data_IF_869475278653
#
_entry.id   IF_869475278653
#
_cell.length_a   1.000
_cell.length_b   1.000
_cell.length_c   1.000
_cell.angle_alpha   90.00
_cell.angle_beta   90.00
_cell.angle_gamma   90.00
#
_symmetry.space_group_name_H-M   'P 1'
#
loop_
_entity.id
_entity.type
_entity.pdbx_description
1 polymer ?
#
# COMPACT_ATOMS: atom_id res chain seq x y z
N UNK A 1 10.52 21.05 9.34
CA UNK A 1 10.20 21.71 8.39
C UNK A 1 9.50 21.23 7.37
N UNK A 2 7.92 21.43 7.26
CA UNK A 2 7.45 20.69 5.89
C UNK A 2 8.39 21.34 4.53
N UNK A 3 8.77 20.46 3.85
CA UNK A 3 9.40 20.90 2.31
C UNK A 3 8.09 21.66 1.41
N UNK A 4 6.49 21.18 2.46
CA UNK A 4 5.41 22.23 1.27
C UNK A 4 5.45 23.31 0.60
N UNK A 5 6.52 23.71 0.87
CA UNK A 5 5.99 25.22 1.01
C UNK A 5 6.70 25.71 -0.11
N UNK A 6 7.86 24.81 -1.02
CA UNK A 6 8.10 25.13 -2.40
C UNK A 6 7.14 24.77 -2.87
N UNK A 7 6.48 24.44 -3.73
CA UNK A 7 6.01 23.14 -4.93
C UNK A 7 4.34 23.51 -4.92
N UNK A 8 3.66 24.35 -4.05
CA UNK A 8 2.03 24.66 -4.28
C UNK A 8 1.75 23.59 -5.25
N UNK A 9 2.03 24.56 -6.29
CA UNK A 9 1.23 24.51 -7.59
C UNK A 9 0.88 22.93 -8.43
N UNK A 10 2.62 22.84 -7.77
CA UNK A 10 2.70 20.96 -8.64
C UNK A 10 2.03 20.42 -8.11
N UNK A 11 1.48 20.36 -6.75
CA UNK A 11 0.79 19.58 -5.85
C UNK A 11 -0.47 19.55 -6.19
N UNK A 12 -0.98 21.19 -6.48
CA UNK A 12 -2.29 21.34 -7.18
C UNK A 12 -3.01 20.26 -8.98
N UNK A 13 -1.53 20.69 -9.24
CA UNK A 13 -2.17 20.25 -10.36
C UNK A 13 -2.10 18.45 -10.07
N UNK A 14 -1.27 17.76 -9.03
CA UNK A 14 -1.06 16.35 -9.64
C UNK A 14 -2.39 15.57 -9.12
N UNK A 15 -2.94 16.43 -7.96
CA UNK A 15 -4.33 16.03 -7.31
C UNK A 15 -5.31 16.19 -8.10
N UNK A 16 -5.48 17.19 -9.29
CA UNK A 16 -6.75 17.54 -10.27
C UNK A 16 -6.53 16.89 -11.46
N UNK A 17 -5.29 15.91 -11.90
CA UNK A 17 -5.34 14.58 -12.81
C UNK A 17 -7.01 13.76 -12.40
N UNK A 18 -7.47 13.61 -13.63
CA UNK A 18 -8.85 12.66 -13.43
C UNK A 18 -8.31 11.32 -13.38
N UNK A 19 -9.43 10.41 -12.99
CA UNK A 19 -8.91 9.03 -12.57
C UNK A 19 -8.86 8.35 -14.00
N UNK A 20 -9.47 8.57 -14.93
CA UNK A 20 -9.56 7.91 -16.09
C UNK A 20 -7.97 8.05 -16.96
N UNK A 21 -7.25 9.38 -16.93
CA UNK A 21 -6.44 9.60 -16.80
C UNK A 21 -4.75 9.24 -15.68
N UNK A 22 -4.92 8.15 -14.52
CA UNK A 22 -3.66 8.26 -14.33
C UNK A 22 -3.22 6.98 -14.77
N UNK A 23 -1.80 6.71 -14.88
CA UNK A 23 -1.28 5.87 -15.31
C UNK A 23 -0.57 5.05 -13.96
N UNK A 24 -0.79 3.70 -14.10
CA UNK A 24 0.42 3.06 -12.51
C UNK A 24 1.68 2.75 -14.05
N UNK A 25 2.88 3.00 -12.67
CA UNK A 25 4.25 2.31 -13.44
C UNK A 25 4.06 1.25 -13.61
N UNK A 26 4.41 0.82 -14.97
CA UNK A 26 4.44 -0.78 -15.46
C UNK A 26 5.51 -0.73 -15.89
N UNK A 27 6.14 -2.13 -15.54
CA UNK A 27 7.84 -2.74 -16.28
C UNK A 27 8.50 -1.73 -15.63
N UNK A 28 9.01 -0.54 -15.31
CA UNK A 28 9.63 0.00 -14.65
C UNK A 28 9.57 0.37 -13.11
N UNK A 29 10.87 -0.44 -11.90
CA UNK A 29 10.21 1.21 -10.41
C UNK A 29 10.56 1.93 -10.54
N UNK A 30 9.51 2.56 -10.14
CA UNK A 30 10.00 4.32 -9.77
C UNK A 30 10.78 5.05 -9.39
N UNK A 31 11.84 4.34 -8.74
CA UNK A 31 13.14 5.00 -8.33
C UNK A 31 14.12 4.84 -9.63
N UNK A 32 13.95 3.62 -10.43
CA UNK A 32 14.49 3.69 -11.61
C UNK A 32 14.21 4.43 -12.77
N UNK A 33 13.07 5.17 -12.78
CA UNK A 33 12.11 5.78 -13.57
C UNK A 33 12.61 7.00 -13.25
N UNK A 34 12.67 7.87 -11.63
CA UNK A 34 13.13 9.38 -11.29
C UNK A 34 14.50 9.09 -11.56
N UNK A 35 15.38 7.92 -11.63
CA UNK A 35 16.82 8.18 -12.36
C UNK A 35 16.94 8.26 -13.77
N UNK A 36 16.39 8.07 -14.53
CA UNK A 36 16.25 8.24 -15.46
C UNK A 36 15.80 9.30 -16.14
N UNK A 37 14.80 10.00 -15.37
CA UNK A 37 14.28 11.20 -16.13
C UNK A 37 15.06 12.55 -15.79
N UNK A 38 16.24 12.03 -14.43
CA UNK A 38 16.85 13.28 -14.03
C UNK A 38 18.11 12.89 -15.18
N UNK A 39 18.64 11.88 -15.67
CA UNK A 39 19.93 11.74 -16.60
C UNK A 39 18.68 12.33 -17.53
N UNK A 40 17.80 12.41 -18.28
CA UNK A 40 17.44 12.60 -19.17
C UNK A 40 17.23 14.45 -19.28
N UNK A 41 17.00 14.67 -17.91
CA UNK A 41 16.93 16.51 -17.70
C UNK A 41 17.97 17.23 -18.22
N UNK A 42 18.90 16.11 -17.48
CA UNK A 42 20.66 17.19 -17.59
C UNK A 42 20.94 16.91 -18.70
N UNK A 43 20.80 15.54 -19.79
CA UNK A 43 21.34 15.09 -20.82
C UNK A 43 20.51 16.42 -21.72
N UNK A 44 19.13 16.53 -22.17
CA UNK A 44 18.40 17.31 -22.87
C UNK A 44 18.84 18.93 -23.17
N UNK A 45 19.71 19.09 -21.66
CA UNK A 45 19.77 20.51 -22.08
C UNK A 45 20.65 21.26 -23.46
N UNK A 46 21.89 20.26 -23.64
CA UNK A 46 22.94 20.33 -24.44
C UNK A 46 21.74 20.59 -26.16
N UNK A 47 20.66 20.05 -25.90
CA UNK A 47 19.51 19.99 -27.03
C UNK A 47 18.74 21.09 -27.22
N UNK A 48 19.01 21.50 -26.40
CA UNK A 48 17.32 23.00 -26.10
C UNK A 48 17.18 23.47 -27.40
N UNK A 49 18.13 23.98 -28.47
CA UNK A 49 17.65 24.78 -29.15
C UNK A 49 17.43 24.03 -30.72
N UNK A 50 17.59 23.23 -30.73
CA UNK A 50 17.31 21.85 -31.60
C UNK A 50 15.86 21.19 -31.23
N UNK A 51 15.54 21.16 -30.19
CA UNK A 51 14.28 20.67 -29.55
C UNK A 51 13.31 21.04 -29.73
N UNK A 52 13.41 22.75 -28.99
CA UNK A 52 12.59 23.86 -29.18
C UNK A 52 12.11 24.21 -30.57
N UNK A 53 13.31 24.03 -31.97
CA UNK A 53 13.19 24.25 -33.33
C UNK A 53 12.45 22.97 -33.60
N UNK A 54 11.85 21.99 -32.99
CA UNK A 54 11.18 20.80 -33.36
C UNK A 54 9.89 20.80 -32.71
N UNK A 55 9.68 22.22 -32.21
CA UNK A 55 8.15 22.31 -31.73
C UNK A 55 7.73 21.81 -30.65
N UNK A 56 8.93 21.16 -29.44
CA UNK A 56 8.46 21.36 -27.85
C UNK A 56 8.31 22.08 -26.77
N UNK A 57 7.29 22.42 -26.02
CA UNK A 57 6.91 23.50 -25.31
C UNK A 57 8.56 23.03 -24.26
N UNK A 58 9.44 24.06 -24.25
CA UNK A 58 10.16 23.90 -23.38
C UNK A 58 9.79 24.05 -22.03
N UNK A 59 8.87 24.68 -21.39
CA UNK A 59 8.37 24.90 -20.11
C UNK A 59 8.24 23.30 -19.57
N UNK A 60 7.74 22.46 -20.12
CA UNK A 60 7.51 21.23 -19.61
C UNK A 60 9.07 20.53 -19.25
N UNK A 61 10.05 20.90 -19.88
CA UNK A 61 11.38 20.26 -20.02
C UNK A 61 12.11 21.32 -18.84
N UNK A 62 11.53 22.36 -18.69
CA UNK A 62 11.95 22.97 -17.03
C UNK A 62 11.52 22.72 -15.85
N UNK A 63 10.06 22.25 -16.00
CA UNK A 63 9.38 22.23 -15.04
C UNK A 63 9.70 20.39 -14.79
N UNK A 64 10.47 19.73 -15.24
CA UNK A 64 10.95 18.59 -15.22
C UNK A 64 11.36 18.05 -13.46
N UNK A 65 12.41 18.89 -13.00
CA UNK A 65 12.90 18.86 -11.65
C UNK A 65 11.17 18.59 -10.74
N UNK A 66 10.90 19.85 -10.65
CA UNK A 66 9.47 19.85 -9.83
C UNK A 66 8.31 18.76 -9.78
N UNK A 67 8.31 18.35 -11.41
CA UNK A 67 7.60 16.62 -11.13
C UNK A 67 8.89 15.41 -10.77
N UNK A 68 9.73 15.51 -10.79
CA UNK A 68 10.41 14.68 -10.24
C UNK A 68 10.68 14.91 -8.65
N UNK A 69 10.59 15.34 -8.09
CA UNK A 69 10.31 16.00 -6.79
C UNK A 69 9.43 15.58 -6.21
N UNK A 70 8.07 16.10 -7.17
CA UNK A 70 6.95 15.45 -6.58
C UNK A 70 6.61 13.97 -6.72
N UNK A 71 7.06 13.08 -7.59
CA UNK A 71 7.09 11.70 -7.15
C UNK A 71 8.01 11.01 -6.37
N UNK A 72 8.79 11.71 -5.93
CA UNK A 72 10.06 11.12 -5.13
C UNK A 72 8.88 11.01 -3.73
N UNK A 73 8.97 12.20 -3.43
CA UNK A 73 7.79 12.34 -2.41
C UNK A 73 6.88 11.57 -2.44
N UNK A 74 5.59 11.56 -3.23
CA UNK A 74 4.80 10.46 -3.07
C UNK A 74 5.33 9.32 -3.37
N UNK A 75 6.26 8.80 -3.80
CA UNK A 75 6.55 7.61 -3.59
C UNK A 75 6.93 7.33 -2.37
N UNK A 76 7.45 8.23 -1.56
CA UNK A 76 8.21 7.70 0.11
C UNK A 76 6.83 8.15 0.83
N UNK A 77 5.66 8.69 0.31
CA UNK A 77 4.55 8.54 1.23
C UNK A 77 3.73 7.30 1.35
N UNK A 78 3.85 6.80 0.06
CA UNK A 78 3.28 5.59 -0.31
C UNK A 78 4.06 4.24 -0.02
N UNK A 79 5.37 4.12 0.32
CA UNK A 79 6.52 3.46 0.76
C UNK A 79 6.08 3.05 2.53
N UNK A 80 5.67 4.56 2.96
CA UNK A 80 5.80 5.01 4.42
C UNK A 80 4.41 4.37 4.90
N UNK A 81 3.21 4.70 4.47
CA UNK A 81 2.48 3.83 4.74
C UNK A 81 1.72 2.01 4.02
N UNK A 82 2.82 2.15 3.13
CA UNK A 82 2.93 0.34 2.80
C UNK A 82 3.38 -0.32 3.97
N UNK A 83 4.53 -0.06 4.60
CA UNK A 83 4.90 -0.82 5.56
C UNK A 83 4.09 -0.76 6.86
N UNK A 84 3.81 0.27 7.34
CA UNK A 84 3.55 0.43 8.59
C UNK A 84 1.77 -0.91 8.77
N UNK A 85 1.72 -0.92 7.73
CA UNK A 85 -0.15 -1.85 7.14
C UNK A 85 0.14 -3.01 7.56
N UNK A 86 1.09 -3.22 6.87
CA UNK A 86 1.52 -4.47 6.73
C UNK A 86 2.02 -5.68 8.36
N UNK A 87 2.81 -4.52 9.17
CA UNK A 87 2.27 -4.89 10.40
C UNK A 87 1.17 -5.36 10.69
N UNK A 88 0.15 -3.86 11.10
CA UNK A 88 -0.80 -4.22 11.86
C UNK A 88 -2.04 -5.06 11.25
N UNK A 89 -1.81 -5.43 9.73
CA UNK A 89 -2.92 -6.24 9.38
C UNK A 89 -2.37 -7.95 9.26
N UNK A 90 -0.96 -7.80 9.56
CA UNK A 90 -0.49 -9.51 10.46
C UNK A 90 -0.75 -9.66 12.27
N UNK A 91 -0.82 -8.20 12.66
CA UNK A 91 -1.34 -8.15 13.96
C UNK A 91 -3.09 -9.06 14.07
N UNK A 92 -3.77 -8.02 13.22
CA UNK A 92 -5.45 -8.00 13.10
C UNK A 92 -5.72 -10.14 12.53
N UNK A 93 -4.43 -10.17 11.85
CA UNK A 93 -4.67 -11.55 11.23
C UNK A 93 -4.73 -12.74 12.22
N UNK A 94 -3.63 -13.04 13.32
CA UNK A 94 -2.78 -13.50 14.00
C UNK A 94 -3.59 -13.46 15.43
N UNK A 95 -4.31 -12.07 15.58
CA UNK A 95 -5.60 -12.31 17.12
C UNK A 95 -6.73 -12.52 16.80
N UNK A 96 -7.23 -12.66 15.38
CA UNK A 96 -8.85 -13.04 14.88
C UNK A 96 -9.05 -14.16 14.94
N UNK A 97 -8.12 -15.09 14.98
CA UNK A 97 -9.00 -16.67 15.66
C UNK A 97 -9.09 -17.00 17.44
N UNK A 98 -8.18 -16.23 17.71
CA UNK A 98 -8.22 -16.05 19.19
C UNK A 98 -9.11 -15.51 19.94
N UNK A 99 -9.12 -14.42 19.49
CA UNK A 99 -10.80 -13.44 19.59
C UNK A 99 -11.89 -14.14 19.86
N UNK A 100 -12.24 -15.10 18.53
CA UNK A 100 -13.39 -16.12 17.79
C UNK A 100 -13.82 -16.86 18.89
N UNK A 101 -12.39 -17.50 19.52
CA UNK A 101 -11.99 -18.59 20.27
C UNK A 101 -12.80 -18.26 21.98
N UNK A 102 -12.24 -17.43 22.36
CA UNK A 102 -12.43 -16.18 23.22
C UNK A 102 -13.65 -15.72 23.63
N UNK A 103 -14.74 -15.51 22.42
CA UNK A 103 -16.08 -15.29 22.41
C UNK A 103 -16.30 -16.43 22.74
N UNK A 104 -16.19 -17.60 22.26
CA UNK A 104 -17.08 -18.97 22.22
C UNK A 104 -16.87 -19.46 23.59
N UNK A 105 -15.92 -19.47 24.35
CA UNK A 105 -15.35 -20.19 25.25
C UNK A 105 -16.54 -19.25 26.24
N UNK A 106 -16.16 -17.82 26.52
CA UNK A 106 -16.79 -17.13 27.18
C UNK A 106 -18.37 -17.17 27.33
N UNK A 107 -18.84 -17.42 26.59
CA UNK A 107 -20.38 -17.55 26.03
C UNK A 107 -20.91 -19.23 26.68
N UNK A 108 -19.72 -20.07 26.27
CA UNK A 108 -20.26 -21.28 27.16
C UNK A 108 -20.04 -21.33 28.31
N UNK A 109 -18.50 -20.40 28.64
CA UNK A 109 -18.60 -20.77 30.46
C UNK A 109 -19.54 -20.19 31.11
N UNK A 110 -20.70 -18.59 30.80
CA UNK A 110 -21.27 -17.80 31.05
C UNK A 110 -22.39 -18.56 30.92
N UNK A 111 -23.09 -19.76 29.75
CA UNK A 111 -24.13 -20.44 29.92
C UNK A 111 -24.17 -21.75 30.77
N UNK A 112 -23.23 -22.38 30.96
CA UNK A 112 -23.05 -23.32 32.21
C UNK A 112 -23.27 -22.57 33.79
N UNK A 113 -22.70 -21.40 34.21
CA UNK A 113 -22.80 -20.55 35.13
C UNK A 113 -24.35 -20.31 35.25
N UNK A 114 -25.04 -20.19 34.47
CA UNK A 114 -26.54 -19.54 34.13
C UNK A 114 -27.19 -21.07 34.00
N UNK A 115 -26.85 -22.22 33.83
CA UNK A 115 -27.72 -23.25 33.55
C UNK A 115 -28.83 -23.51 33.58
N UNK A 116 -29.40 -23.05 35.03
CA UNK A 116 -30.70 -22.99 35.82
C UNK A 116 -31.65 -21.86 35.70
N UNK A 117 -31.15 -20.59 34.84
CA UNK A 117 -31.58 -19.33 34.33
C UNK A 117 -32.05 -19.44 32.97
N UNK A 118 -32.68 -19.82 32.79
CA UNK A 118 -33.28 -19.51 31.01
C UNK A 118 -33.33 -18.15 30.50
N UNK A 119 -33.90 -17.17 31.39
CA UNK A 119 -33.71 -15.85 31.21
C UNK A 119 -31.88 -15.42 30.29
N UNK A 120 -31.19 -15.52 31.29
CA UNK A 120 -29.73 -15.26 31.53
C UNK A 120 -29.46 -16.07 30.30
N UNK A 121 -29.26 -17.23 30.09
CA UNK A 121 -28.80 -18.19 29.04
C UNK A 121 -29.43 -17.84 27.30
N UNK A 122 -30.45 -17.06 27.14
CA UNK A 122 -31.18 -16.59 26.16
C UNK A 122 -30.09 -14.77 25.99
N UNK A 123 -30.10 -14.19 26.90
CA UNK A 123 -29.60 -13.12 26.77
C UNK A 123 -28.26 -12.96 26.48
N UNK A 124 -27.22 -14.29 26.77
CA UNK A 124 -25.84 -14.32 26.76
C UNK A 124 -26.04 -14.88 24.87
N UNK A 125 -27.06 -16.24 24.75
CA UNK A 125 -27.05 -16.38 23.13
C UNK A 125 -26.90 -15.18 22.41
N UNK A 126 -27.83 -13.97 22.74
CA UNK A 126 -28.17 -12.86 21.77
C UNK A 126 -27.06 -11.95 21.69
N UNK A 127 -26.12 -11.99 23.01
CA UNK A 127 -24.97 -10.96 23.22
C UNK A 127 -24.07 -11.79 22.30
N UNK A 128 -24.11 -13.27 22.71
CA UNK A 128 -22.79 -13.84 21.25
C UNK A 128 -22.96 -13.78 20.11
N UNK A 129 -24.07 -13.36 19.57
CA UNK A 129 -24.73 -13.55 17.92
C UNK A 129 -23.74 -12.42 17.04
N UNK A 130 -23.84 -12.82 16.13
CA UNK A 130 -23.90 -12.31 14.26
C UNK A 130 -21.82 -11.95 14.46
N UNK A 131 -21.97 -12.32 13.24
CA UNK A 131 -20.77 -12.84 12.11
C UNK A 131 -19.82 -11.61 11.67
N UNK A 132 -20.16 -10.06 12.13
CA UNK A 132 -19.24 -9.28 11.55
C UNK A 132 -17.82 -9.43 12.59
N UNK A 133 -17.31 -8.32 11.98
CA UNK A 133 -16.17 -7.98 13.46
C UNK A 133 -16.55 -7.32 14.04
N UNK A 134 -17.41 -6.25 13.71
CA UNK A 134 -17.91 -5.64 14.74
C UNK A 134 -18.87 -6.55 15.81
N UNK A 135 -19.22 -7.14 15.22
CA UNK A 135 -20.48 -8.12 16.35
C UNK A 135 -19.46 -8.74 16.82
N UNK A 136 -18.10 -9.01 16.91
CA UNK A 136 -17.38 -10.11 17.54
C UNK A 136 -16.58 -9.10 18.55
N UNK A 137 -16.37 -7.79 18.26
CA UNK A 137 -15.81 -7.09 19.14
C UNK A 137 -17.00 -6.15 19.92
N UNK A 138 -17.99 -6.26 19.72
CA UNK A 138 -18.72 -6.21 21.03
C UNK A 138 -19.48 -6.95 21.53
N UNK A 139 -19.56 -8.23 21.40
CA UNK A 139 -20.23 -9.50 21.82
C UNK A 139 -18.94 -9.48 22.79
N UNK A 140 -18.05 -9.60 23.02
CA UNK A 140 -16.73 -9.71 24.02
C UNK A 140 -17.02 -9.02 24.93
N UNK A 141 -17.37 -7.54 24.44
CA UNK A 141 -17.21 -6.26 25.91
C UNK A 141 -18.66 -6.60 26.33
N UNK A 142 -20.25 -7.09 25.85
CA UNK A 142 -20.92 -7.07 26.45
C UNK A 142 -21.30 -8.30 27.33
N UNK A 143 -20.85 -9.66 27.01
CA UNK A 143 -20.56 -11.11 27.99
C UNK A 143 -19.76 -10.65 28.58
N UNK A 144 -18.52 -9.91 28.40
CA UNK A 144 -17.87 -9.62 30.08
C UNK A 144 -18.26 -8.57 30.86
N UNK A 145 -19.27 -7.43 30.43
CA UNK A 145 -20.34 -6.72 31.26
C UNK A 145 -21.18 -7.69 32.03
N UNK A 146 -21.98 -8.09 31.08
CA UNK A 146 -22.96 -9.43 31.60
C UNK A 146 -22.35 -9.91 32.92
N UNK A 147 -21.30 -10.57 32.88
CA UNK A 147 -20.75 -11.34 33.87
C UNK A 147 -20.26 -10.59 35.08
N UNK A 148 -19.86 -9.61 35.15
CA UNK A 148 -19.27 -8.26 35.56
C UNK A 148 -20.89 -7.71 36.36
N UNK A 149 -21.77 -7.57 35.95
CA UNK A 149 -22.93 -7.15 36.91
C UNK A 149 -23.65 -8.26 37.44
N UNK A 150 -23.22 -9.66 37.26
CA UNK A 150 -23.71 -10.88 37.69
C UNK A 150 -22.67 -11.54 38.82
N UNK A 151 -20.86 -10.72 39.35
CA UNK A 151 -19.97 -11.61 39.57
C UNK A 151 -20.50 -11.96 40.99
N UNK A 152 -21.26 -11.66 41.81
CA UNK A 152 -21.86 -12.02 43.50
C UNK A 152 -21.91 -13.37 42.80
N UNK A 153 -22.82 -14.43 41.84
CA UNK A 153 -24.25 -15.02 41.44
C UNK A 153 -22.59 -15.83 40.59
N UNK A 154 -21.38 -15.02 40.19
CA UNK A 154 -20.43 -15.96 38.75
C UNK A 154 -19.67 -16.54 40.35
N UNK A 155 -19.21 -15.90 41.41
CA UNK A 155 -18.30 -16.51 42.38
C UNK A 155 -18.77 -17.51 43.03
N UNK A 156 -20.30 -17.12 43.37
CA UNK A 156 -21.01 -18.70 44.06
C UNK A 156 -20.56 -19.59 43.54
N UNK A 157 -20.81 -19.96 41.85
CA UNK A 157 -20.87 -20.65 41.21
C UNK A 157 -19.42 -21.21 40.87
N UNK A 158 -18.39 -20.95 40.99
CA UNK A 158 -16.70 -20.57 40.98
C UNK A 158 -16.56 -20.15 39.64
N UNK A 159 -17.53 -19.15 39.00
CA UNK A 159 -16.85 -18.42 37.76
C UNK A 159 -15.27 -18.51 37.82
N UNK A 160 -14.44 -18.54 36.45
CA UNK A 160 -13.74 -18.22 36.83
C UNK A 160 -13.43 -16.24 35.79
N UNK A 161 -13.42 -15.42 36.91
CA UNK A 161 -13.79 -14.00 36.42
C UNK A 161 -12.82 -13.86 35.58
N UNK A 162 -11.47 -14.17 35.46
CA UNK A 162 -10.38 -14.16 34.86
C UNK A 162 -10.62 -13.71 33.29
N UNK A 163 -12.13 -14.73 32.78
CA UNK A 163 -12.49 -14.43 31.71
C UNK A 163 -13.19 -13.75 31.27
N UNK A 164 -13.89 -12.92 31.98
CA UNK A 164 -14.49 -11.75 31.81
C UNK A 164 -13.33 -9.97 31.53
N UNK A 165 -12.57 -10.09 32.35
CA UNK A 165 -10.99 -9.18 31.86
C UNK A 165 -10.99 -9.58 30.69
N UNK A 166 -10.48 -10.94 30.30
CA UNK A 166 -9.71 -10.80 28.98
C UNK A 166 -10.51 -11.05 28.01
N UNK A 167 -11.90 -10.89 27.96
CA UNK A 167 -13.02 -10.91 27.45
C UNK A 167 -13.39 -9.23 27.19
N UNK A 168 -13.10 -8.66 28.25
CA UNK A 168 -13.28 -6.89 27.99
C UNK A 168 -11.41 -6.15 27.09
N UNK A 169 -10.75 -6.41 27.25
CA UNK A 169 -9.02 -6.43 27.30
C UNK A 169 -9.11 -7.05 25.51
N UNK A 170 -9.16 -8.21 25.31
CA UNK A 170 -9.52 -8.61 23.81
C UNK A 170 -10.26 -7.10 22.89
N UNK A 171 -11.69 -7.27 23.55
CA UNK A 171 -12.16 -6.65 22.63
C UNK A 171 -11.65 -4.93 22.72
N UNK A 172 -11.50 -4.40 23.44
CA UNK A 172 -10.26 -3.24 23.18
C UNK A 172 -9.32 -3.45 22.14
N UNK A 173 -8.41 -4.62 22.53
CA UNK A 173 -7.26 -4.87 21.48
C UNK A 173 -8.30 -4.69 19.87
N UNK A 174 -8.81 -5.82 19.79
CA UNK A 174 -9.85 -6.03 18.36
C UNK A 174 -10.13 -4.39 17.99
N UNK A 175 -10.67 -3.64 19.21
CA UNK A 175 -11.89 -2.47 18.35
C UNK A 175 -10.14 -1.48 17.91
N UNK A 176 -9.13 -1.38 18.76
CA UNK A 176 -8.03 -0.56 18.24
C UNK A 176 -7.28 -0.89 16.99
N UNK A 177 -7.50 -2.65 17.02
CA UNK A 177 -6.45 -2.88 15.72
C UNK A 177 -7.52 -2.70 14.38
N UNK A 178 -9.00 -2.81 14.44
CA UNK A 178 -9.95 -3.15 13.80
C UNK A 178 -9.81 -1.55 13.31
N UNK A 179 -9.65 -0.77 13.77
CA UNK A 179 -9.43 0.95 13.19
C UNK A 179 -8.37 1.16 12.78
N UNK A 180 -7.43 0.93 12.89
CA UNK A 180 -5.62 1.01 12.66
C UNK A 180 -5.93 0.13 11.36
N UNK A 181 -6.08 -0.92 11.10
CA UNK A 181 -6.59 -1.75 9.82
C UNK A 181 -7.75 -1.29 8.65
N UNK A 182 -8.47 -0.44 9.23
CA UNK A 182 -9.50 0.50 8.09
C UNK A 182 -8.58 1.67 7.85
N UNK A 183 -8.03 2.44 8.35
CA UNK A 183 -7.24 4.01 8.48
C UNK A 183 -6.35 3.59 7.51
N UNK A 184 -5.46 2.73 7.77
CA UNK A 184 -4.62 2.27 7.01
C UNK A 184 -4.82 2.13 5.55
N UNK A 185 -5.85 1.40 5.38
CA UNK A 185 -6.28 0.59 3.80
C UNK A 185 -6.54 1.75 2.98
N UNK A 186 -7.36 3.00 4.18
CA UNK A 186 -8.08 4.18 3.20
C UNK A 186 -6.41 5.17 2.36
N UNK A 187 -5.76 5.70 3.90
CA UNK A 187 -4.24 6.09 3.95
C UNK A 187 -3.26 5.34 2.91
N UNK A 188 -3.20 4.42 2.88
CA UNK A 188 -2.41 3.78 1.55
C UNK A 188 -3.33 3.95 -0.01
N UNK A 189 -4.45 3.17 -0.11
CA UNK A 189 -5.33 3.23 -1.21
C UNK A 189 -4.92 5.63 -1.71
N UNK A 190 -5.20 6.49 -1.08
CA UNK A 190 -4.93 7.73 -1.40
C UNK A 190 -3.17 8.07 -1.98
N UNK A 191 -2.16 7.06 -0.80
CA UNK A 191 -0.76 7.86 -1.28
C UNK A 191 -0.79 7.22 -2.26
N UNK A 192 -1.22 5.85 -2.70
CA UNK A 192 -1.09 5.11 -4.07
C UNK A 192 -1.53 5.36 -5.12
N UNK A 193 -2.80 6.33 -5.12
CA UNK A 193 -3.21 7.26 -6.28
C UNK A 193 -2.49 8.04 -6.06
N UNK A 194 -2.05 8.88 -5.12
CA UNK A 194 -0.80 10.73 -5.17
C UNK A 194 0.17 10.20 -6.27
N UNK A 195 0.64 9.12 -5.42
CA UNK A 195 1.62 8.60 -6.15
C UNK A 195 1.69 8.13 -7.64
N UNK A 196 0.55 7.50 -8.26
CA UNK A 196 -0.10 7.19 -9.60
C UNK A 196 0.38 8.70 -10.63
N UNK A 197 -1.01 9.89 -9.20
CA UNK A 197 -0.90 11.13 -10.47
C UNK A 197 0.32 12.01 -10.10
N UNK A 198 1.42 11.67 -9.33
CA UNK A 198 2.61 12.68 -9.85
C UNK A 198 3.29 11.62 -11.05
N UNK A 199 3.56 10.36 -10.85
CA UNK A 199 3.86 9.50 -11.73
C UNK A 199 3.52 9.62 -13.20
N UNK A 200 2.19 9.93 -13.52
CA UNK A 200 1.74 10.46 -14.85
C UNK A 200 2.00 11.77 -15.18
N UNK A 201 2.14 12.75 -14.48
CA UNK A 201 2.60 14.45 -14.83
C UNK A 201 3.82 14.13 -15.29
N UNK A 202 4.78 13.31 -14.21
CA UNK A 202 6.10 13.10 -14.62
C UNK A 202 6.20 12.63 -16.27
N UNK A 203 5.60 11.70 -16.50
CA UNK A 203 5.51 10.85 -17.83
C UNK A 203 5.31 11.51 -18.41
N UNK A 204 4.18 12.50 -18.35
CA UNK A 204 3.92 13.24 -19.81
C UNK A 204 5.12 14.02 -20.27
N UNK A 205 5.67 14.77 -19.74
CA UNK A 205 6.76 15.54 -19.64
C UNK A 205 7.93 14.78 -20.41
N UNK A 206 8.27 13.45 -20.03
CA UNK A 206 9.62 12.48 -20.10
C UNK A 206 9.05 11.73 -21.69
N UNK A 207 7.75 11.06 -21.66
CA UNK A 207 7.18 10.74 -23.40
C UNK A 207 7.73 11.97 -24.39
N UNK A 208 6.95 12.96 -23.88
CA UNK A 208 6.75 14.39 -25.07
C UNK A 208 8.24 14.37 -25.37
N UNK A 209 9.23 14.72 -24.58
CA UNK A 209 10.66 15.27 -24.55
C UNK A 209 11.05 13.52 -25.30
N UNK A 210 10.53 12.94 -25.44
CA UNK A 210 11.64 11.37 -25.74
C UNK A 210 11.07 11.45 -27.44
N UNK A 211 9.25 11.65 -27.42
CA UNK A 211 9.10 11.34 -28.60
C UNK A 211 9.81 12.42 -29.94
N UNK A 212 10.23 13.52 -29.51
CA UNK A 212 10.88 14.96 -29.92
C UNK A 212 12.71 14.41 -30.21
N UNK A 213 12.86 13.83 -29.41
CA UNK A 213 14.15 12.76 -29.39
C UNK A 213 14.45 12.15 -30.08
N UNK A 214 13.52 11.11 -30.65
CA UNK A 214 13.48 10.21 -31.45
C UNK A 214 13.33 10.73 -32.82
N UNK A 215 12.95 11.55 -32.51
CA UNK A 215 12.47 11.94 -34.13
C UNK A 215 13.62 12.70 -34.50
N UNK A 216 14.54 13.71 -33.77
CA UNK A 216 15.08 14.57 -34.28
C UNK A 216 16.66 13.84 -34.05
N UNK A 217 17.02 12.77 -33.64
CA UNK A 217 18.00 12.11 -33.74
C UNK A 217 17.93 10.65 -34.10
N UNK A 218 17.25 10.18 -35.02
CA UNK A 218 16.89 9.05 -34.96
C UNK A 218 18.17 8.18 -36.04
N UNK A 219 19.26 9.40 -37.18
CA UNK A 219 20.43 8.95 -37.35
C UNK A 219 21.75 9.23 -36.13
N UNK A 220 21.71 9.63 -35.41
CA UNK A 220 22.93 10.05 -34.47
C UNK A 220 22.64 9.16 -32.78
N UNK A 221 22.96 7.95 -33.02
CA UNK A 221 23.19 6.59 -32.29
C UNK A 221 24.09 7.05 -30.78
N UNK A 222 25.23 8.34 -30.93
CA UNK A 222 25.62 8.77 -29.57
C UNK A 222 24.91 9.91 -28.97
N UNK A 223 23.74 10.53 -29.26
CA UNK A 223 22.48 11.42 -29.37
C UNK A 223 21.55 10.56 -28.16
N UNK A 224 21.02 9.24 -29.15
CA UNK A 224 20.36 9.19 -28.92
C UNK A 224 20.73 8.02 -27.61
N UNK A 225 21.58 7.61 -27.34
CA UNK A 225 22.14 6.95 -26.06
C UNK A 225 21.39 7.68 -24.69
N UNK A 226 21.29 8.99 -24.41
CA UNK A 226 20.76 9.83 -23.50
C UNK A 226 19.01 9.77 -23.40
N UNK A 227 18.46 9.41 -24.26
CA UNK A 227 17.08 9.76 -24.49
C UNK A 227 16.29 8.06 -24.32
N UNK A 228 17.13 6.79 -24.48
CA UNK A 228 16.60 5.49 -24.07
C UNK A 228 17.19 5.05 -22.87
N UNK A 229 15.61 4.08 -22.38
CA UNK A 229 15.77 3.69 -20.83
C UNK A 229 17.36 2.33 -20.87
N UNK A 230 17.88 2.49 -20.21
CA UNK A 230 18.94 1.90 -19.49
C UNK A 230 18.43 0.44 -18.88
N UNK A 231 17.65 0.90 -17.92
CA UNK A 231 17.08 -0.28 -16.95
C UNK A 231 15.81 -1.03 -17.86
N UNK A 232 15.08 -0.75 -18.77
CA UNK A 232 14.96 -1.97 -19.82
C UNK A 232 15.97 -2.62 -20.83
N UNK A 233 16.87 -1.87 -21.27
CA UNK A 233 18.17 -2.38 -21.81
C UNK A 233 18.74 -3.79 -20.94
N UNK A 234 18.98 -3.21 -19.38
CA UNK A 234 19.67 -4.21 -18.59
C UNK A 234 18.68 -5.43 -18.84
N UNK A 235 17.42 -4.69 -18.54
CA UNK A 235 16.42 -6.37 -18.07
C UNK A 235 16.15 -7.22 -19.56
N UNK A 236 16.30 -6.51 -20.52
CA UNK A 236 16.25 -7.25 -21.93
C UNK A 236 17.20 -8.39 -22.03
N UNK A 237 18.77 -7.86 -21.59
CA UNK A 237 20.02 -8.46 -21.93
C UNK A 237 20.13 -9.59 -20.88
N UNK A 238 19.75 -9.36 -19.51
CA UNK A 238 19.45 -10.18 -18.47
C UNK A 238 18.74 -11.23 -18.93
N UNK A 239 17.40 -11.22 -19.56
CA UNK A 239 16.76 -12.38 -20.01
C UNK A 239 17.23 -13.09 -21.29
N UNK A 240 17.65 -12.15 -21.92
CA UNK A 240 18.44 -12.77 -22.98
C UNK A 240 19.81 -14.13 -22.70
N UNK A 241 20.62 -13.10 -21.91
CA UNK A 241 21.60 -14.19 -21.09
C UNK A 241 21.00 -15.36 -20.08
N UNK A 242 20.33 -15.31 -19.48
CA UNK A 242 19.88 -16.22 -18.94
C UNK A 242 19.09 -17.43 -19.63
N UNK A 243 18.23 -17.10 -21.05
CA UNK A 243 18.02 -17.79 -22.20
C UNK A 243 18.90 -18.62 -22.32
N UNK A 244 19.78 -18.16 -22.91
CA UNK A 244 21.42 -18.54 -23.76
C UNK A 244 22.47 -19.59 -23.02
N UNK A 245 22.03 -18.98 -21.74
CA UNK A 245 22.89 -20.00 -20.54
C UNK A 245 21.57 -21.44 -19.93
N UNK A 246 20.32 -21.44 -20.20
CA UNK A 246 19.78 -22.15 -20.03
C UNK A 246 20.26 -23.51 -21.35
N UNK A 247 19.69 -23.17 -22.39
CA UNK A 247 20.16 -23.31 -24.02
C UNK A 247 21.55 -24.44 -23.85
N UNK A 248 22.48 -23.81 -23.41
CA UNK A 248 23.82 -24.45 -23.05
C UNK A 248 23.86 -25.25 -22.16
N UNK A 249 23.63 -25.48 -20.88
CA UNK A 249 23.42 -26.51 -20.15
C UNK A 249 22.25 -27.26 -20.20
N UNK A 250 21.03 -27.34 -21.07
CA UNK A 250 20.92 -28.08 -21.50
C UNK A 250 21.35 -29.28 -22.98
N UNK A 251 21.82 -28.39 -23.99
CA UNK A 251 22.99 -29.19 -24.57
C UNK A 251 24.12 -29.86 -23.62
N UNK A 252 24.31 -29.15 -23.14
CA UNK A 252 25.91 -30.17 -22.22
C UNK A 252 25.17 -31.18 -21.29
N UNK A 253 24.02 -31.36 -20.90
CA UNK A 253 23.16 -32.10 -20.34
C UNK A 253 22.63 -33.72 -21.52
N UNK A 254 22.73 -33.02 -22.45
CA UNK A 254 22.34 -34.01 -23.73
C UNK A 254 24.05 -34.92 -24.23
N UNK A 255 24.73 -34.94 -23.70
CA UNK A 255 25.82 -34.87 -24.47
C UNK A 255 26.72 -36.10 -23.39
N UNK A 256 26.18 -36.50 -22.00
CA UNK A 256 26.60 -37.36 -21.23
C UNK A 256 25.87 -38.19 -20.74
#
# INVERSE_FOLDING_TARGET
MNFLTQNESTTATIVSIADERIKAPTGIPVRNYLQEAENIYNWCQADREKLVANGIDWQMVEDMPARIDALREAQAIWTTSDSGEVGIEKEWHTQLPAAYDLRKELARSLKFAFRDNRTARAAITRLASGQSQASLIQSLRDLAIFGMEHAGYLESKKFNMQKLTAGAEMSRKMGSLLAAVKTGRSFSSESLRLRNQAYTHLKEAVDELKAHAVYLFAGDKNRMRGYTSEYRKKKYNSIKNREKAAETAQLEQTIQ
#
